data_IF_290284151553
#
_entry.id   IF_290284151553
#
_cell.length_a   1.000
_cell.length_b   1.000
_cell.length_c   1.000
_cell.angle_alpha   90.00
_cell.angle_beta   90.00
_cell.angle_gamma   90.00
#
_symmetry.space_group_name_H-M   'P 1'
#
loop_
_entity.id
_entity.type
_entity.pdbx_description
1 polymer ?
#
# COMPACT_ATOMS: atom_id res chain seq x y z
N UNK A 1 -3.30 17.76 26.69
CA UNK A 1 -3.84 17.87 25.45
C UNK A 1 -3.21 17.15 23.97
N UNK A 2 -3.26 15.81 23.83
CA UNK A 2 -2.78 15.25 22.79
C UNK A 2 -3.24 15.69 21.37
N UNK A 3 -1.85 15.90 20.77
CA UNK A 3 -2.09 16.36 19.23
C UNK A 3 -1.92 15.44 18.28
N UNK A 4 -3.29 15.31 18.26
CA UNK A 4 -3.75 13.76 16.62
C UNK A 4 -3.23 14.51 15.73
N UNK A 5 -1.93 15.02 15.19
CA UNK A 5 -1.82 14.94 13.89
C UNK A 5 -1.34 14.00 12.93
N UNK A 6 -2.32 13.02 12.88
CA UNK A 6 -2.20 12.05 11.78
C UNK A 6 -2.65 12.75 10.53
N UNK A 7 -1.96 12.67 9.26
CA UNK A 7 -2.38 13.38 8.23
C UNK A 7 -3.35 12.26 7.59
N UNK A 8 -4.02 12.69 7.06
CA UNK A 8 -5.17 11.95 6.46
C UNK A 8 -4.39 10.58 5.83
N UNK A 9 -4.94 9.04 5.99
CA UNK A 9 -3.94 8.46 5.44
C UNK A 9 -4.60 8.54 3.51
N UNK A 10 -3.75 8.91 2.58
CA UNK A 10 -4.16 8.96 1.35
C UNK A 10 -4.28 7.70 0.94
N UNK A 11 -5.36 7.12 0.64
CA UNK A 11 -5.58 5.68 0.20
C UNK A 11 -5.51 6.41 -0.79
N UNK A 12 -4.80 5.55 -1.90
CA UNK A 12 -4.73 5.37 -3.59
C UNK A 12 -5.38 4.32 -4.19
N UNK A 13 -6.68 4.71 -5.06
CA UNK A 13 -6.65 3.24 -5.99
C UNK A 13 -5.99 3.30 -7.00
N UNK A 14 -5.43 1.88 -7.08
CA UNK A 14 -4.80 1.60 -7.98
C UNK A 14 -4.73 2.02 -9.51
N UNK A 15 -5.91 2.36 -9.93
CA UNK A 15 -6.29 3.54 -11.30
C UNK A 15 -5.72 4.69 -11.27
N UNK A 16 -5.60 5.16 -10.38
CA UNK A 16 -5.13 6.77 -10.15
C UNK A 16 -3.14 6.23 -9.49
N UNK A 17 -3.03 5.33 -9.33
CA UNK A 17 -1.42 4.94 -9.11
C UNK A 17 -0.65 5.13 -10.03
N UNK A 18 -0.98 4.56 -11.67
CA UNK A 18 -0.66 4.63 -13.04
C UNK A 18 -0.37 6.04 -13.33
N UNK A 19 -1.30 7.17 -12.95
CA UNK A 19 -0.90 8.63 -13.21
C UNK A 19 -0.01 9.43 -12.42
N UNK A 20 -0.09 8.79 -10.67
CA UNK A 20 0.67 9.43 -9.72
C UNK A 20 1.88 9.09 -8.99
N UNK A 21 2.06 7.62 -9.73
CA UNK A 21 3.38 7.02 -9.18
C UNK A 21 4.50 7.25 -9.13
N UNK A 22 4.92 8.70 -9.58
CA UNK A 22 6.25 9.68 -9.20
C UNK A 22 5.88 10.54 -8.03
N UNK A 23 4.70 10.71 -8.03
CA UNK A 23 4.40 11.86 -6.44
C UNK A 23 4.68 10.49 -5.33
N UNK A 24 3.90 9.53 -5.46
CA UNK A 24 3.50 8.40 -4.58
C UNK A 24 5.39 8.09 -3.91
N UNK A 25 6.08 7.74 -5.21
CA UNK A 25 7.48 7.80 -4.89
C UNK A 25 8.42 8.50 -4.33
N UNK A 26 7.83 9.68 -4.05
CA UNK A 26 8.80 10.77 -3.23
C UNK A 26 8.54 11.04 -2.06
N UNK A 27 6.86 11.04 -1.65
CA UNK A 27 6.31 10.42 -0.46
C UNK A 27 6.53 9.46 0.38
N UNK A 28 6.87 8.15 -0.45
CA UNK A 28 7.34 6.80 -0.03
C UNK A 28 8.49 7.03 0.78
N UNK A 29 9.53 7.74 -0.53
CA UNK A 29 10.89 7.96 0.15
C UNK A 29 10.67 8.98 1.06
N UNK A 30 10.30 9.43 1.71
CA UNK A 30 10.12 10.44 2.76
C UNK A 30 9.59 9.77 4.04
N UNK A 31 9.50 8.53 3.68
CA UNK A 31 8.90 7.45 4.87
C UNK A 31 7.47 6.89 4.89
N UNK A 32 6.67 8.07 4.09
CA UNK A 32 5.54 7.92 3.93
C UNK A 32 5.32 6.01 3.30
N UNK A 33 4.18 5.77 4.52
CA UNK A 33 3.19 4.14 3.78
C UNK A 33 1.95 4.71 3.39
N UNK A 34 1.62 4.14 1.83
CA UNK A 34 0.63 4.79 1.14
C UNK A 34 -0.30 3.51 0.89
N UNK A 35 -1.48 3.19 1.57
CA UNK A 35 -2.40 2.05 1.17
C UNK A 35 -2.78 2.22 -0.42
N UNK A 36 -2.85 1.38 -1.04
CA UNK A 36 -3.61 1.30 -2.69
C UNK A 36 -4.75 0.37 -2.47
N UNK A 37 -5.72 0.82 -2.90
CA UNK A 37 -7.02 -0.26 -3.26
C UNK A 37 -7.39 -0.24 -4.63
N UNK A 38 -8.29 -1.40 -4.74
CA UNK A 38 -8.69 -1.73 -5.81
C UNK A 38 -10.13 -2.32 -5.86
N UNK A 39 -10.83 -1.57 -6.44
CA UNK A 39 -12.65 -1.54 -6.33
C UNK A 39 -13.09 -1.50 -4.82
N UNK A 40 -12.29 -0.38 -4.25
CA UNK A 40 -12.70 -0.71 -2.16
C UNK A 40 -12.27 -1.54 -1.15
N UNK A 41 -11.42 -2.77 -2.19
CA UNK A 41 -10.55 -3.22 -0.93
C UNK A 41 -9.20 -3.14 -0.89
N UNK A 42 -8.61 -3.00 -0.11
CA UNK A 42 -7.41 -2.98 0.43
C UNK A 42 -6.92 -4.14 -0.07
N UNK A 43 -5.37 -4.11 -1.17
CA UNK A 43 -5.05 -4.64 -1.86
C UNK A 43 -3.71 -4.75 -1.82
N UNK A 44 -2.93 -3.62 -0.92
CA UNK A 44 -1.56 -3.54 -0.59
C UNK A 44 -1.13 -2.50 0.10
N UNK A 45 0.33 -2.16 -0.28
CA UNK A 45 0.83 -0.60 0.58
C UNK A 45 2.03 -0.34 0.12
N UNK A 46 2.37 0.31 -0.99
CA UNK A 46 3.62 1.22 -1.23
C UNK A 46 4.09 1.95 0.04
N UNK A 47 5.38 1.05 0.47
CA UNK A 47 6.40 1.26 1.36
C UNK A 47 7.43 1.54 1.33
N UNK A 48 8.37 2.63 2.10
CA UNK A 48 9.68 2.98 2.16
C UNK A 48 10.62 1.40 2.10
N UNK A 49 11.70 0.77 1.18
CA UNK A 49 12.87 -0.04 0.93
C UNK A 49 13.36 -0.37 2.61
N UNK A 50 13.04 0.31 3.27
CA UNK A 50 13.80 0.03 4.88
C UNK A 50 12.53 -1.12 5.13
N UNK A 51 11.53 -0.30 5.25
CA UNK A 51 10.11 -1.06 5.82
C UNK A 51 9.94 -2.41 5.77
N UNK A 52 9.80 -2.51 4.41
CA UNK A 52 9.84 -3.62 3.15
C UNK A 52 10.69 -4.75 3.69
N UNK A 53 11.86 -4.43 4.09
CA UNK A 53 13.44 -5.11 4.48
C UNK A 53 13.27 -5.41 5.87
N UNK A 54 12.77 -4.80 6.79
CA UNK A 54 12.13 -5.55 7.73
C UNK A 54 10.63 -6.38 7.92
N UNK A 55 10.83 -6.56 6.93
CA UNK A 55 9.03 -7.59 7.09
C UNK A 55 10.15 -8.95 7.06
N UNK A 56 9.30 -9.84 7.40
CA UNK A 56 9.87 -11.58 7.01
C UNK A 56 9.04 -12.07 5.57
N UNK A 57 9.57 -11.69 4.02
CA UNK A 57 8.96 -11.88 2.98
C UNK A 57 9.31 -13.32 3.25
N UNK A 58 8.48 -13.96 2.20
CA UNK A 58 8.95 -15.31 1.47
C UNK A 58 8.82 -15.34 0.23
N UNK A 59 7.78 -14.69 -0.12
CA UNK A 59 7.91 -14.71 -1.86
C UNK A 59 7.92 -13.29 -2.08
N UNK A 60 9.20 -12.50 -2.78
CA UNK A 60 9.08 -11.55 -3.08
C UNK A 60 9.57 -11.78 -4.57
N UNK A 61 9.26 -10.67 -5.22
CA UNK A 61 9.66 -10.45 -6.60
C UNK A 61 10.23 -8.72 -7.28
N UNK A 62 10.80 -8.78 -8.32
CA UNK A 62 11.64 -7.35 -8.77
C UNK A 62 11.21 -6.63 -10.18
N UNK A 63 10.50 -6.11 -9.93
CA UNK A 63 9.71 -4.95 -10.98
C UNK A 63 10.17 -3.52 -11.47
N UNK A 64 10.83 -3.48 -12.72
CA UNK A 64 11.14 -1.73 -12.65
C UNK A 64 10.39 -0.97 -12.76
N UNK A 65 10.29 -0.01 -12.22
CA UNK A 65 8.99 1.14 -11.83
C UNK A 65 8.66 1.75 -12.80
N UNK A 66 8.79 1.40 -14.24
CA UNK A 66 8.22 1.51 -15.94
C UNK A 66 7.03 0.22 -16.01
N UNK A 67 7.40 -0.80 -15.51
CA UNK A 67 7.08 -2.23 -16.37
C UNK A 67 6.21 -2.05 -14.93
N UNK A 68 5.94 -1.87 -13.95
CA UNK A 68 5.18 -1.63 -12.62
C UNK A 68 3.72 -1.08 -13.05
N UNK A 69 4.14 0.34 -13.91
CA UNK A 69 3.38 1.08 -14.28
C UNK A 69 2.57 0.97 -15.18
N UNK A 70 3.30 0.00 -16.07
CA UNK A 70 2.26 -0.58 -17.38
C UNK A 70 1.44 -1.54 -17.08
N UNK A 71 2.10 -2.23 -16.14
CA UNK A 71 1.92 -4.15 -15.60
C UNK A 71 1.06 -4.07 -14.36
N UNK A 72 0.52 -2.71 -14.19
CA UNK A 72 -0.06 -2.75 -13.14
C UNK A 72 -0.97 -3.44 -12.00
N UNK A 73 -1.95 -4.05 -12.91
CA UNK A 73 -2.82 -4.90 -13.07
C UNK A 73 -2.33 -6.29 -12.15
N UNK A 74 -1.29 -6.60 -13.29
CA UNK A 74 -0.33 -8.18 -13.02
C UNK A 74 0.29 -8.16 -11.87
N UNK A 75 0.93 -7.08 -11.45
CA UNK A 75 1.21 -7.15 -10.38
C UNK A 75 0.77 -7.14 -9.31
N UNK A 76 -0.33 -6.66 -9.25
CA UNK A 76 -1.85 -6.90 -8.27
C UNK A 76 -2.18 -8.37 -8.38
N UNK A 77 -2.51 -8.81 -8.91
CA UNK A 77 -2.83 -9.82 -9.24
C UNK A 77 -1.72 -11.42 -9.21
N UNK A 78 -0.19 -10.61 -9.15
CA UNK A 78 1.01 -11.64 -8.34
C UNK A 78 0.38 -11.53 -7.13
N UNK A 79 0.08 -10.54 -6.20
CA UNK A 79 0.30 -10.67 -3.98
C UNK A 79 -0.79 -11.15 -4.40
N UNK A 80 -2.05 -10.90 -4.88
CA UNK A 80 -2.84 -12.13 -4.99
C UNK A 80 -3.07 -13.54 -5.16
N UNK A 81 -1.58 -14.02 -5.88
CA UNK A 81 -1.52 -15.12 -6.24
C UNK A 81 -0.35 -15.95 -4.97
N UNK A 82 -0.51 -14.94 -3.84
CA UNK A 82 0.82 -15.27 -2.82
C UNK A 82 2.15 -14.79 -2.59
N UNK A 83 2.56 -13.76 -3.48
CA UNK A 83 3.74 -12.95 -3.42
C UNK A 83 3.28 -11.76 -2.19
N UNK A 84 4.13 -12.00 -1.52
CA UNK A 84 4.29 -11.36 -0.50
C UNK A 84 5.03 -9.47 -0.85
N UNK A 85 5.72 -9.64 -1.90
CA UNK A 85 6.09 -8.11 -1.70
C UNK A 85 7.05 -8.17 -3.24
N UNK A 86 6.59 -7.10 -4.14
CA UNK A 86 7.07 -6.37 -5.41
C UNK A 86 8.10 -4.92 -5.18
N UNK A 87 9.32 -5.57 -5.60
CA UNK A 87 10.79 -4.54 -4.98
C UNK A 87 10.61 -3.75 -6.57
N UNK A 88 10.17 -1.94 -6.58
CA UNK A 88 9.97 -1.60 -7.41
C UNK A 88 11.33 -1.00 -7.97
N UNK A 89 12.09 -1.30 -9.00
CA UNK A 89 13.64 -1.23 -8.90
C UNK A 89 13.62 0.41 -10.25
N UNK A 90 14.46 1.34 -9.85
CA UNK A 90 14.70 2.00 -11.15
C UNK A 90 16.44 2.92 -11.04
N UNK A 91 16.67 2.40 -11.97
CA UNK A 91 18.30 2.21 -12.64
C UNK A 91 18.77 1.42 -11.91
N UNK A 92 18.14 0.06 -12.23
CA UNK A 92 19.05 -0.84 -11.40
C UNK A 92 19.09 -0.86 -9.50
N UNK A 93 18.59 0.02 -8.64
CA UNK A 93 17.93 0.37 -7.18
C UNK A 93 16.81 0.05 -6.82
N UNK A 94 16.38 -0.61 -5.72
CA UNK A 94 15.63 -0.83 -5.58
C UNK A 94 14.90 0.95 -4.84
N UNK A 95 14.04 1.48 -4.88
CA UNK A 95 13.63 2.39 -4.94
C UNK A 95 12.42 2.58 -3.87
N UNK A 96 11.37 1.49 -4.27
CA UNK A 96 10.11 1.23 -3.15
C UNK A 96 9.48 0.10 -2.95
N UNK A 97 9.11 -0.44 -2.25
CA UNK A 97 8.52 -1.96 -2.10
C UNK A 97 6.64 -1.84 -2.47
N UNK A 98 6.08 -2.61 -2.84
CA UNK A 98 5.19 -2.43 -3.05
C UNK A 98 4.62 -3.80 -2.10
N UNK A 99 4.06 -4.06 -0.94
CA UNK A 99 3.60 -4.68 -0.15
C UNK A 99 2.27 -5.54 0.22
N UNK A 100 2.16 -6.79 -0.16
CA UNK A 100 0.99 -7.22 0.64
C UNK A 100 0.48 -7.43 1.62
N UNK A 101 -0.89 -6.87 1.59
CA UNK A 101 -1.71 -6.77 3.02
C UNK A 101 -2.06 -7.72 3.70
N UNK A 102 -1.44 -9.43 3.46
CA UNK A 102 -1.48 -10.11 4.11
C UNK A 102 -0.20 -10.09 5.56
N UNK A 103 0.84 -9.57 5.02
CA UNK A 103 2.25 -8.79 5.68
C UNK A 103 2.18 -8.47 6.11
N UNK A 104 1.76 -7.01 5.52
CA UNK A 104 1.90 -5.76 6.52
C UNK A 104 0.28 -5.50 6.61
N UNK A 105 0.45 -4.59 7.65
CA UNK A 105 -1.30 -3.95 8.23
C UNK A 105 -0.20 -2.85 8.99
N UNK A 106 -0.20 -1.55 8.35
CA UNK A 106 -0.25 -0.10 9.57
C UNK A 106 -1.05 -0.40 10.48
N UNK A 107 -0.55 0.00 12.15
CA UNK A 107 -1.79 -0.50 12.87
C UNK A 107 -2.59 1.10 12.87
N UNK A 108 -2.95 1.65 11.93
CA UNK A 108 -3.45 2.90 11.78
C UNK A 108 -4.88 2.75 11.12
N UNK A 109 -5.60 1.77 11.41
CA UNK A 109 -7.16 1.75 11.01
C UNK A 109 -7.45 2.28 12.64
N UNK A 110 -8.38 3.37 12.19
CA UNK A 110 -9.18 3.81 13.32
C UNK A 110 -10.87 2.91 13.07
N UNK A 111 -10.95 1.55 13.25
CA UNK A 111 -12.00 0.76 13.77
C UNK A 111 -12.89 1.47 13.49
N UNK A 112 -13.59 1.83 11.75
CA UNK A 112 -15.24 2.31 12.02
C UNK A 112 -16.17 1.32 12.53
N UNK A 113 -16.33 1.39 13.99
CA UNK A 113 -17.65 0.56 14.53
C UNK A 113 -18.67 1.18 13.80
N UNK A 114 -19.23 -0.06 13.13
CA UNK A 114 -20.31 0.83 12.62
C UNK A 114 -21.30 0.38 13.54
N UNK A 115 -21.22 1.31 14.37
CA UNK A 115 -23.15 1.49 15.19
C UNK A 115 -24.18 0.95 14.45
N UNK A 116 -24.79 0.10 14.76
CA UNK A 116 -26.15 -0.83 14.63
C UNK A 116 -26.85 0.25 15.62
N UNK A 117 -27.81 1.43 14.64
CA UNK A 117 -28.93 2.02 14.80
C UNK A 117 -29.74 0.79 15.69
N UNK A 118 -29.40 0.41 16.89
CA UNK A 118 -30.52 -0.37 17.65
C UNK A 118 -32.09 0.89 17.73
N UNK A 119 -32.65 0.80 16.85
CA UNK A 119 -34.16 1.81 16.71
C UNK A 119 -35.04 0.82 17.78
N UNK A 120 -34.30 0.67 19.26
CA UNK A 120 -36.10 0.07 19.66
C UNK A 120 -36.87 1.44 20.47
N UNK A 121 -38.09 0.76 19.90
CA UNK A 121 -39.93 1.50 20.81
C UNK A 121 -39.98 2.95 20.71
N UNK A 122 -40.52 3.01 20.41
CA UNK A 122 -41.86 4.64 20.79
C UNK A 122 -43.60 3.91 20.19
#
# INVERSE_FOLDING_TARGET
>A
MYSALSPPINVVPLSRLRQSLSRYRRQVQGGDVIPVDYYKDRIGYLVPVAIATALQLSAEQEMGLIDFRDKLNSAWESLEAGVDCIWLTYHGERRLAFVSTRIFQPQDEPEVQSEEPDTEEL
#
